data_IF_342473371019
#
_entry.id   IF_342473371019
#
_cell.length_a   1.000
_cell.length_b   1.000
_cell.length_c   1.000
_cell.angle_alpha   90.00
_cell.angle_beta   90.00
_cell.angle_gamma   90.00
#
_symmetry.space_group_name_H-M   'P 1'
#
loop_
_entity.id
_entity.type
_entity.pdbx_description
1 polymer ?
#
# COMPACT_ATOMS: atom_id res chain seq x y z
N UNK A 1 -16.81 10.30 11.93
CA UNK A 1 -14.96 9.93 12.53
C UNK A 1 -14.37 10.49 11.25
N UNK A 2 -14.38 11.67 10.62
CA UNK A 2 -13.50 12.58 9.85
C UNK A 2 -12.02 12.01 8.45
N UNK A 3 -11.90 10.71 8.99
CA UNK A 3 -11.42 10.33 7.30
C UNK A 3 -11.58 10.41 6.31
N UNK A 4 -11.31 11.42 4.86
CA UNK A 4 -11.85 11.45 4.07
C UNK A 4 -11.33 10.11 3.30
N UNK A 5 -12.10 9.81 2.39
CA UNK A 5 -11.57 9.09 1.15
C UNK A 5 -11.69 9.65 -0.20
N UNK A 6 -10.65 9.37 -0.92
CA UNK A 6 -10.81 10.12 -2.53
C UNK A 6 -12.20 9.09 -3.73
N UNK A 7 -12.66 9.46 -4.03
CA UNK A 7 -13.75 8.91 -4.69
C UNK A 7 -13.27 8.88 -6.22
N UNK A 8 -12.54 7.79 -6.17
CA UNK A 8 -12.23 7.65 -7.60
C UNK A 8 -12.66 6.05 -8.08
N UNK A 9 -12.72 5.61 -9.40
CA UNK A 9 -12.63 4.68 -9.66
C UNK A 9 -11.57 3.74 -9.73
N UNK A 10 -11.36 2.50 -9.98
CA UNK A 10 -10.18 1.81 -10.20
C UNK A 10 -9.25 2.23 -10.68
N UNK A 11 -9.57 2.21 -12.26
CA UNK A 11 -8.06 2.93 -13.23
C UNK A 11 -7.87 4.30 -12.88
N UNK A 12 -8.83 5.48 -12.27
CA UNK A 12 -8.31 6.96 -11.92
C UNK A 12 -7.35 6.75 -11.02
N UNK A 13 -7.61 5.89 -9.89
CA UNK A 13 -6.50 5.55 -8.62
C UNK A 13 -5.27 5.20 -9.27
N UNK A 14 -5.59 3.64 -9.97
CA UNK A 14 -4.14 3.30 -10.98
C UNK A 14 -3.53 4.52 -12.00
N UNK A 15 -3.97 5.29 -12.48
CA UNK A 15 -3.73 6.40 -12.99
C UNK A 15 -3.23 7.35 -12.25
N UNK A 16 -3.63 7.65 -11.17
CA UNK A 16 -2.64 9.07 -10.36
C UNK A 16 -1.71 8.04 -9.59
N UNK A 17 -1.77 6.91 -9.39
CA UNK A 17 -0.43 6.35 -8.55
C UNK A 17 0.38 6.12 -9.87
N UNK A 18 0.73 6.33 -11.07
CA UNK A 18 1.56 5.91 -12.20
C UNK A 18 1.69 7.86 -12.09
N UNK A 19 0.92 8.36 -12.35
CA UNK A 19 1.30 10.34 -12.16
C UNK A 19 2.31 10.49 -11.15
N UNK A 20 2.26 10.08 -9.98
CA UNK A 20 2.77 10.57 -8.13
C UNK A 20 4.43 9.59 -8.44
N UNK A 21 4.04 8.51 -9.24
CA UNK A 21 5.37 7.45 -9.28
C UNK A 21 6.69 8.23 -10.67
N UNK A 22 5.83 8.99 -11.48
CA UNK A 22 6.94 9.66 -12.25
C UNK A 22 6.97 10.68 -12.16
N UNK A 23 6.26 12.00 -11.03
CA UNK A 23 6.55 12.97 -10.68
C UNK A 23 8.05 12.86 -9.63
N UNK A 24 7.68 12.14 -9.18
CA UNK A 24 8.85 11.04 -8.09
C UNK A 24 8.91 12.27 -6.96
N UNK A 25 7.34 12.37 -6.28
CA UNK A 25 7.11 13.63 -5.23
C UNK A 25 7.22 12.71 -3.60
N UNK A 26 7.78 11.79 -3.34
CA UNK A 26 7.77 11.40 -2.24
C UNK A 26 6.10 11.18 -1.35
N UNK A 27 5.22 11.31 -2.17
CA UNK A 27 3.57 10.51 -2.40
C UNK A 27 3.94 9.54 -1.12
N UNK A 28 3.00 9.49 -0.33
CA UNK A 28 2.16 8.32 0.28
C UNK A 28 1.12 7.93 -0.05
N UNK A 29 0.30 6.69 -0.55
CA UNK A 29 -1.00 6.49 -0.68
C UNK A 29 -1.47 5.26 0.65
N UNK A 30 -2.51 5.66 1.27
CA UNK A 30 -3.07 4.69 2.89
C UNK A 30 -4.21 3.82 1.90
N UNK A 31 -4.42 2.92 2.71
CA UNK A 31 -5.89 2.04 2.46
C UNK A 31 -6.38 1.68 3.49
N UNK A 32 -7.10 2.55 4.07
CA UNK A 32 -8.20 2.59 5.28
C UNK A 32 -8.91 1.15 4.99
N UNK A 33 -9.08 0.25 5.93
CA UNK A 33 -10.47 -0.15 5.88
C UNK A 33 -11.15 -0.15 7.42
N UNK A 34 -12.03 -0.68 7.52
CA UNK A 34 -12.72 -0.23 8.73
C UNK A 34 -12.22 -0.39 9.84
N UNK A 35 -11.43 -1.17 10.40
CA UNK A 35 -10.64 -1.25 11.52
C UNK A 35 -9.52 -0.18 11.82
N UNK A 36 -8.90 0.21 10.93
CA UNK A 36 -7.95 1.26 10.41
C UNK A 36 -8.75 2.90 10.98
N UNK A 37 -9.92 2.96 10.44
CA UNK A 37 -11.00 3.81 10.43
C UNK A 37 -11.09 4.34 11.71
N UNK A 38 -11.41 3.09 12.24
CA UNK A 38 -11.72 3.00 13.87
C UNK A 38 -10.73 3.15 14.65
N UNK A 39 -9.69 2.45 14.47
CA UNK A 39 -8.07 3.06 15.64
C UNK A 39 -7.78 4.30 15.32
N UNK A 40 -7.75 5.01 13.83
CA UNK A 40 -7.93 6.58 13.62
C UNK A 40 -9.09 7.22 14.67
N UNK A 41 -10.17 6.72 14.88
CA UNK A 41 -11.18 7.70 15.60
C UNK A 41 -9.99 7.88 17.26
N UNK A 42 -9.55 7.17 18.21
CA UNK A 42 -8.84 6.77 19.21
C UNK A 42 -7.50 6.94 19.08
N UNK A 43 -6.88 7.22 17.66
CA UNK A 43 -5.51 7.74 17.33
C UNK A 43 -5.49 9.35 16.81
N UNK A 44 -5.26 10.47 17.22
CA UNK A 44 -5.19 11.43 16.73
C UNK A 44 -3.92 11.28 15.88
N UNK A 45 -2.97 10.74 16.42
CA UNK A 45 -1.63 10.94 15.10
C UNK A 45 -1.83 10.17 13.95
N UNK A 46 -2.70 8.62 14.15
CA UNK A 46 -3.03 7.86 12.51
C UNK A 46 -3.84 8.60 11.86
N UNK A 47 -5.26 9.20 12.81
CA UNK A 47 -5.56 9.94 11.82
C UNK A 47 -5.08 10.85 11.09
N UNK A 48 -4.17 11.98 11.66
CA UNK A 48 -3.26 13.21 10.99
C UNK A 48 -2.52 12.61 10.00
N UNK A 49 -1.72 11.15 9.96
CA UNK A 49 -1.05 10.68 8.99
C UNK A 49 -1.76 10.05 7.96
N UNK A 50 -3.60 9.61 8.15
CA UNK A 50 -4.38 9.17 7.20
C UNK A 50 -4.84 10.47 6.25
N UNK A 51 -4.97 11.49 7.14
CA UNK A 51 -5.56 12.84 6.88
C UNK A 51 -4.61 13.61 5.68
N UNK A 52 -3.48 13.31 5.96
CA UNK A 52 -2.36 14.11 4.83
C UNK A 52 -1.86 13.07 4.13
N UNK A 53 -1.94 11.70 3.83
CA UNK A 53 -2.35 11.28 2.54
C UNK A 53 -2.20 11.94 1.21
N UNK A 54 -1.47 11.82 0.27
CA UNK A 54 -1.04 12.27 -0.88
C UNK A 54 -3.09 11.31 -1.50
N UNK A 55 -2.97 9.79 -1.25
CA UNK A 55 -4.14 9.50 -2.03
C UNK A 55 -4.54 8.30 -0.94
N UNK A 56 -6.07 8.41 -0.22
CA UNK A 56 -6.47 7.46 0.83
C UNK A 56 -7.50 7.04 -0.29
N UNK A 57 -7.29 5.59 -0.53
CA UNK A 57 -8.24 5.11 -1.14
C UNK A 57 -9.26 3.98 0.00
N UNK A 58 -10.43 3.61 -0.49
CA UNK A 58 -11.36 2.55 0.33
C UNK A 58 -11.28 0.96 -0.20
N UNK A 59 -10.02 0.45 1.37
CA UNK A 59 -10.31 -0.62 1.38
C UNK A 59 -11.13 -1.60 1.68
N UNK A 60 -11.86 -2.45 1.31
CA UNK A 60 -12.59 -3.35 2.43
C UNK A 60 -14.24 -2.83 2.18
N UNK A 61 -15.11 -3.69 1.46
CA UNK A 61 -16.14 -3.23 1.93
C UNK A 61 -17.44 -2.25 2.71
N UNK A 62 -16.87 -2.85 3.52
CA UNK A 62 -17.06 -2.29 5.04
C UNK A 62 -17.22 -0.44 4.81
N UNK A 63 -16.23 0.20 4.21
CA UNK A 63 -16.07 1.40 4.00
C UNK A 63 -17.05 2.21 3.31
N UNK A 64 -17.07 1.42 2.27
CA UNK A 64 -18.12 1.73 0.86
C UNK A 64 -19.40 1.92 0.97
N UNK A 65 -20.05 0.65 2.41
CA UNK A 65 -21.32 0.34 2.65
C UNK A 65 -21.27 2.03 3.74
N UNK A 66 -20.40 2.14 4.56
CA UNK A 66 -20.61 3.33 5.76
C UNK A 66 -20.89 4.57 5.06
N UNK A 67 -20.38 4.29 4.09
CA UNK A 67 -20.03 5.97 3.36
C UNK A 67 -21.62 6.10 2.45
N UNK A 68 -22.02 4.81 1.92
CA UNK A 68 -23.09 5.13 1.76
C UNK A 68 -24.44 5.56 2.20
N UNK A 69 -24.15 4.79 3.56
CA UNK A 69 -25.39 5.16 4.81
C UNK A 69 -24.85 6.54 5.38
N UNK A 70 -23.93 6.99 5.59
CA UNK A 70 -24.03 8.43 6.32
C UNK A 70 -23.98 9.46 5.04
N UNK A 71 -24.68 9.01 3.48
CA UNK A 71 -25.29 9.91 2.80
C UNK A 71 -24.02 10.18 1.58
N UNK A 72 -22.13 10.31 1.78
CA UNK A 72 -21.31 10.25 0.71
C UNK A 72 -20.99 9.14 -0.31
N UNK A 73 -21.58 8.61 -1.12
CA UNK A 73 -21.36 7.36 -1.68
C UNK A 73 -19.94 7.03 -2.45
N UNK A 74 -18.98 6.26 -2.06
CA UNK A 74 -18.00 6.02 -2.77
C UNK A 74 -18.21 4.63 -3.74
N UNK A 75 -17.61 5.52 -5.19
CA UNK A 75 -17.79 4.90 -6.22
C UNK A 75 -17.67 2.95 -6.48
N UNK A 76 -16.53 2.78 -6.03
CA UNK A 76 -15.92 1.24 -5.84
C UNK A 76 -15.00 1.28 -4.77
N UNK A 77 -14.81 -0.30 -4.10
CA UNK A 77 -14.46 -0.56 -3.11
C UNK A 77 -12.44 -0.83 -3.91
N UNK A 78 -12.00 -0.69 -3.86
CA UNK A 78 -10.26 -0.62 -4.15
C UNK A 78 -9.18 -1.43 -3.26
N UNK A 79 -9.25 -2.51 -3.39
CA UNK A 79 -8.03 -2.92 -2.23
C UNK A 79 -6.95 -3.07 -2.57
N UNK A 80 -5.68 -2.76 -1.70
CA UNK A 80 -4.84 -2.29 -1.73
C UNK A 80 -3.75 -3.48 -2.64
N UNK A 81 -3.84 -4.49 -2.60
CA UNK A 81 -3.26 -5.49 -3.11
C UNK A 81 -3.14 -5.63 -4.65
N UNK A 82 -4.38 -5.12 -5.16
CA UNK A 82 -4.96 -4.91 -6.84
C UNK A 82 -4.49 -3.66 -6.83
N UNK A 83 -4.54 -2.97 -6.54
CA UNK A 83 -3.76 -1.18 -6.81
C UNK A 83 -1.80 -2.06 -6.70
N UNK A 84 -1.43 -2.43 -6.05
CA UNK A 84 0.10 -2.75 -5.90
C UNK A 84 0.16 -3.77 -6.83
N UNK A 85 -0.69 -4.48 -7.70
CA UNK A 85 -0.18 -5.32 -8.54
C UNK A 85 -0.60 -4.77 -10.00
N UNK A 86 -1.52 -3.90 -10.22
CA UNK A 86 -1.08 -2.60 -11.37
C UNK A 86 -0.05 -1.76 -11.21
N UNK A 87 0.79 -1.41 -10.13
CA UNK A 87 1.24 -0.50 -10.18
C UNK A 87 3.21 -1.20 -10.38
N UNK A 88 2.69 -2.96 -9.95
CA UNK A 88 3.93 -3.61 -10.55
C UNK A 88 4.04 -4.21 -12.13
N UNK A 89 2.61 -4.31 -12.49
CA UNK A 89 2.97 -4.41 -13.88
C UNK A 89 3.04 -3.21 -14.67
N UNK A 90 2.68 -2.09 -14.11
CA UNK A 90 3.72 -0.56 -15.00
C UNK A 90 5.06 -0.55 -14.61
N UNK A 91 5.48 -0.76 -13.40
CA UNK A 91 7.20 -0.79 -13.24
C UNK A 91 7.30 -1.74 -14.01
N UNK A 92 7.05 -3.08 -14.17
CA UNK A 92 7.90 -4.08 -15.00
C UNK A 92 8.09 -3.34 -16.69
N UNK A 93 6.77 -2.79 -17.16
CA UNK A 93 6.77 -2.44 -18.68
C UNK A 93 7.67 -1.26 -18.87
N UNK A 94 7.84 -0.40 -17.62
CA UNK A 94 8.44 1.08 -17.79
C UNK A 94 9.92 1.05 -17.07
N UNK A 95 10.07 -0.18 -16.69
CA UNK A 95 11.21 -0.35 -16.23
C UNK A 95 11.86 0.58 -14.79
N UNK A 96 10.68 0.75 -14.26
CA UNK A 96 10.36 1.72 -13.05
C UNK A 96 11.24 0.61 -11.73
N UNK A 97 11.61 1.21 -10.73
CA UNK A 97 12.54 0.16 -9.72
C UNK A 97 11.18 0.37 -8.50
N UNK A 98 11.05 -1.41 -8.01
CA UNK A 98 10.24 -1.01 -6.53
C UNK A 98 10.97 -1.80 -5.25
N UNK A 99 11.48 -0.97 -4.43
CA UNK A 99 11.69 -1.62 -3.50
C UNK A 99 10.61 -2.30 -2.43
N UNK A 100 10.66 -3.28 -1.78
CA UNK A 100 9.89 -3.86 -0.64
C UNK A 100 10.00 -3.72 0.94
N UNK A 101 9.64 -2.94 1.43
CA UNK A 101 9.54 -3.08 2.86
C UNK A 101 8.58 -3.55 3.43
N UNK A 102 8.88 -4.80 4.48
CA UNK A 102 7.54 -5.02 5.81
C UNK A 102 8.14 -6.89 5.82
N UNK A 103 7.18 -7.36 6.11
CA UNK A 103 6.14 -8.83 6.53
C UNK A 103 8.12 -9.16 7.57
N UNK A 104 7.71 -10.63 7.96
CA UNK A 104 8.80 -10.93 8.45
C UNK A 104 10.23 -11.17 7.97
N UNK A 105 11.37 -11.48 8.74
CA UNK A 105 12.54 -12.24 7.93
C UNK A 105 12.42 -12.80 6.89
N UNK A 106 13.02 -12.16 5.95
CA UNK A 106 12.99 -13.21 4.47
C UNK A 106 11.74 -13.41 3.74
N UNK A 107 10.47 -13.15 3.98
CA UNK A 107 9.16 -12.96 3.26
C UNK A 107 9.50 -12.25 2.17
N UNK A 108 10.23 -10.93 2.23
CA UNK A 108 10.01 -9.82 1.11
C UNK A 108 11.27 -10.56 0.25
N UNK A 109 12.25 -11.08 0.56
CA UNK A 109 12.80 -11.38 -0.45
C UNK A 109 12.35 -12.93 -0.85
N UNK A 110 11.55 -13.88 -0.65
CA UNK A 110 10.84 -14.46 -1.15
C UNK A 110 9.41 -13.75 -2.07
N UNK A 111 8.77 -12.47 -1.77
CA UNK A 111 8.11 -12.68 -2.79
C UNK A 111 8.71 -11.57 -3.97
N UNK A 112 10.03 -11.06 -3.68
CA UNK A 112 11.40 -9.98 -4.96
C UNK A 112 10.94 -11.80 -5.55
N UNK A 113 12.09 -12.92 -5.33
CA UNK A 113 11.88 -14.00 -6.06
C UNK A 113 10.46 -14.33 -7.14
N UNK A 114 9.52 -14.07 -6.44
CA UNK A 114 7.91 -14.48 -7.10
C UNK A 114 7.54 -13.79 -7.86
N UNK A 115 7.86 -12.41 -7.61
CA UNK A 115 7.08 -11.30 -8.16
C UNK A 115 7.80 -11.13 -9.53
N UNK A 116 9.16 -11.42 -9.69
CA UNK A 116 9.97 -11.38 -10.84
C UNK A 116 9.77 -12.20 -11.91
N UNK A 117 9.39 -13.41 -11.11
CA UNK A 117 9.02 -14.14 -12.00
C UNK A 117 7.55 -14.13 -12.56
N UNK A 118 6.42 -13.40 -11.62
CA UNK A 118 5.42 -13.20 -12.44
C UNK A 118 4.91 -12.02 -13.39
N UNK A 119 6.42 -11.10 -13.15
CA UNK A 119 6.21 -9.99 -13.86
C UNK A 119 7.56 -9.58 -14.75
N UNK A 120 7.90 -10.55 -15.84
CA UNK A 120 9.18 -10.02 -16.19
C UNK A 120 9.62 -8.78 -16.53
N UNK A 121 10.85 -8.51 -15.96
CA UNK A 121 11.79 -7.15 -16.45
C UNK A 121 11.09 -6.03 -14.98
N UNK A 122 10.35 -6.40 -14.12
CA UNK A 122 10.63 -5.93 -12.76
C UNK A 122 11.50 -6.03 -12.12
N UNK A 123 12.62 -4.85 -11.84
CA UNK A 123 13.73 -4.47 -11.13
C UNK A 123 13.13 -3.91 -10.05
N UNK A 124 13.14 -5.30 -8.96
CA UNK A 124 13.38 -4.60 -7.07
C UNK A 124 14.39 -4.56 -6.82
N UNK A 125 14.77 -3.65 -7.00
CA UNK A 125 16.00 -2.47 -6.13
C UNK A 125 16.26 -3.23 -4.29
N UNK A 126 15.50 -2.96 -3.88
CA UNK A 126 15.87 -3.30 -2.48
C UNK A 126 14.68 -4.11 -1.67
N UNK A 127 14.96 -4.65 -0.92
CA UNK A 127 14.36 -5.65 0.40
C UNK A 127 14.64 -5.05 1.56
N UNK A 128 13.70 -4.71 2.52
CA UNK A 128 14.02 -5.06 4.13
C UNK A 128 12.64 -5.70 4.67
N UNK A 129 12.96 -6.21 5.73
CA UNK A 129 12.03 -7.07 6.97
C UNK A 129 11.25 -5.65 7.60
N UNK A 130 9.98 -5.67 8.44
CA UNK A 130 9.31 -5.10 9.10
C UNK A 130 9.88 -5.18 10.55
N UNK A 131 11.10 -5.60 11.07
CA UNK A 131 11.16 -5.80 12.52
C UNK A 131 12.40 -4.81 12.50
N UNK A 132 12.70 -3.58 12.11
CA UNK A 132 13.72 -2.99 12.03
C UNK A 132 12.98 -2.24 13.86
N UNK A 133 14.30 -1.29 14.66
CA UNK A 133 14.15 -1.15 15.88
C UNK A 133 14.32 0.40 15.00
N UNK A 134 15.19 0.83 14.64
CA UNK A 134 15.54 2.49 14.39
C UNK A 134 15.18 2.55 12.44
N UNK A 135 14.66 3.54 12.44
CA UNK A 135 14.41 3.71 10.85
C UNK A 135 15.12 4.15 9.69
N UNK A 136 16.25 4.71 10.74
CA UNK A 136 17.99 5.67 10.03
C UNK A 136 18.48 4.76 9.44
N UNK A 137 18.65 3.58 9.57
CA UNK A 137 19.40 2.43 8.74
C UNK A 137 18.50 2.11 7.17
N UNK A 138 16.69 1.80 7.55
CA UNK A 138 16.07 1.96 6.34
C UNK A 138 15.64 3.06 5.88
N UNK A 139 15.75 3.86 6.05
CA UNK A 139 15.74 5.17 5.00
C UNK A 139 17.31 5.66 4.17
N UNK A 140 17.91 5.20 4.91
CA UNK A 140 19.34 4.96 4.16
C UNK A 140 19.45 4.50 3.64
N UNK A 141 18.79 2.98 3.35
CA UNK A 141 19.15 1.54 2.34
C UNK A 141 18.12 2.37 1.64
N UNK A 142 16.69 2.40 1.69
CA UNK A 142 15.81 3.05 0.80
C UNK A 142 16.69 3.92 -0.32
N UNK A 143 16.92 5.25 0.51
CA UNK A 143 17.32 6.55 -0.16
C UNK A 143 18.48 6.24 -1.53
N UNK A 144 19.54 4.95 -0.67
CA UNK A 144 20.79 4.29 -1.69
C UNK A 144 20.05 3.93 -2.81
N UNK A 145 19.06 3.02 -2.65
CA UNK A 145 18.53 2.58 -3.97
C UNK A 145 17.36 3.24 -4.67
N UNK A 146 17.32 4.23 -4.26
CA UNK A 146 16.28 5.61 -5.27
C UNK A 146 15.51 4.48 -5.96
N UNK A 147 14.28 4.17 -5.54
CA UNK A 147 12.92 3.38 -5.72
C UNK A 147 12.05 4.21 -6.10
N UNK A 148 11.55 4.08 -7.32
CA UNK A 148 10.09 4.78 -8.04
C UNK A 148 8.79 4.49 -7.57
N UNK A 149 8.89 3.38 -6.75
CA UNK A 149 7.58 2.69 -6.10
C UNK A 149 8.37 2.11 -4.85
N UNK A 150 7.92 2.45 -3.48
CA UNK A 150 8.00 1.77 -2.14
C UNK A 150 6.95 1.14 -2.04
N UNK A 151 7.12 0.12 -1.65
CA UNK A 151 6.06 -1.16 -1.07
C UNK A 151 6.15 -1.25 0.18
N UNK A 152 5.00 -0.58 1.35
CA UNK A 152 5.16 -0.56 2.54
C UNK A 152 4.24 -2.16 3.30
N UNK A 153 4.51 -2.44 4.11
CA UNK A 153 4.29 -4.09 3.98
C UNK A 153 4.57 -4.26 6.35
N UNK A 154 4.10 -3.08 6.32
CA UNK A 154 4.33 -3.09 8.22
C UNK A 154 3.09 -3.24 8.60
N UNK A 155 2.02 -3.58 8.46
CA UNK A 155 0.72 -3.88 8.91
C UNK A 155 0.79 -2.46 9.85
N UNK A 156 -0.97 -2.03 9.86
CA UNK A 156 -1.69 -1.43 10.11
C UNK A 156 -1.45 -1.11 11.98
N UNK A 157 -1.28 -0.33 12.74
CA UNK A 157 -1.67 1.80 12.33
C UNK A 157 0.19 1.78 11.86
N UNK A 158 1.03 0.80 12.06
CA UNK A 158 2.10 0.82 12.01
C UNK A 158 3.11 1.46 10.30
N UNK A 159 2.18 0.83 9.45
CA UNK A 159 2.77 1.83 8.33
C UNK A 159 2.36 3.01 8.13
N UNK A 160 1.25 3.10 8.46
CA UNK A 160 0.42 4.40 8.15
C UNK A 160 1.74 5.93 8.99
N UNK A 161 1.80 5.57 9.70
CA UNK A 161 2.42 6.27 10.91
C UNK A 161 4.24 6.12 10.17
N UNK A 162 5.00 5.32 10.14
CA UNK A 162 6.24 5.23 9.21
C UNK A 162 5.99 5.89 7.98
N UNK A 163 4.85 5.68 7.33
CA UNK A 163 5.36 6.73 5.88
C UNK A 163 5.15 7.87 5.91
N UNK A 164 4.01 8.68 7.25
CA UNK A 164 3.85 10.13 7.57
C UNK A 164 5.29 10.74 8.18
N UNK A 165 5.56 10.15 9.12
CA UNK A 165 6.96 10.44 9.70
C UNK A 165 8.59 10.25 8.45
N UNK A 166 8.07 9.70 7.26
CA UNK A 166 9.49 9.87 6.45
C UNK A 166 9.15 9.98 5.52
N UNK A 167 7.94 10.81 5.00
CA UNK A 167 7.55 11.15 3.50
C UNK A 167 8.65 12.27 3.29
N UNK A 168 9.56 13.13 4.28
CA UNK A 168 10.13 14.41 4.04
C UNK A 168 11.44 13.53 3.89
N UNK A 169 11.88 12.51 4.44
CA UNK A 169 13.34 11.78 4.75
C UNK A 169 13.58 11.16 3.42
N UNK A 170 12.53 10.65 2.73
CA UNK A 170 12.47 9.83 2.05
C UNK A 170 12.44 10.13 0.45
N UNK A 171 13.77 9.68 -0.30
CA UNK A 171 13.99 9.93 -1.65
C UNK A 171 13.43 8.88 -2.58
N UNK A 172 11.56 9.46 -3.19
CA UNK A 172 10.69 8.00 -3.55
C UNK A 172 9.61 8.36 -4.80
N UNK A 173 9.74 8.12 -5.39
CA UNK A 173 7.94 8.64 -6.29
C UNK A 173 6.59 8.15 -5.53
N UNK A 174 6.40 7.20 -4.80
CA UNK A 174 5.23 6.90 -4.27
C UNK A 174 5.45 5.89 -3.50
N UNK A 175 5.18 6.14 -1.99
CA UNK A 175 4.89 4.78 -0.90
C UNK A 175 3.36 4.69 -1.00
N UNK A 176 3.30 3.29 -0.59
CA UNK A 176 2.05 2.81 -0.80
C UNK A 176 1.92 1.44 0.41
N UNK A 177 0.99 1.71 1.57
CA UNK A 177 0.89 1.04 2.90
C UNK A 177 -0.65 -0.13 2.33
N UNK A 178 0.32 -1.47 1.86
CA UNK A 178 -0.69 -2.46 1.45
C UNK A 178 -0.58 -3.45 2.24
N UNK A 179 -0.05 -3.77 3.53
CA UNK A 179 -0.81 -4.15 4.49
C UNK A 179 0.14 -5.83 4.33
N UNK A 180 -0.34 -6.69 4.56
CA UNK A 180 0.02 -8.34 4.40
C UNK A 180 0.23 -8.87 3.16
N UNK A 181 0.10 -7.42 1.99
CA UNK A 181 0.45 -8.37 0.62
C UNK A 181 1.68 -8.77 0.15
N UNK A 182 2.60 -8.45 0.93
CA UNK A 182 3.92 -9.41 1.00
C UNK A 182 4.03 -11.03 1.03
N UNK A 183 3.13 -11.13 2.32
CA UNK A 183 3.05 -12.10 2.35
C UNK A 183 2.00 -12.92 1.41
N UNK A 184 1.43 -12.73 0.75
CA UNK A 184 0.52 -13.20 -0.35
C UNK A 184 1.44 -13.07 -1.68
N UNK A 185 2.42 -12.27 -2.14
CA UNK A 185 3.12 -12.17 -3.08
C UNK A 185 4.29 -13.58 -2.74
N UNK A 186 4.62 -13.59 -1.56
CA UNK A 186 5.59 -14.62 -1.64
C UNK A 186 5.13 -15.74 -1.18
N UNK A 187 3.94 -16.54 -1.33
CA UNK A 187 2.78 -17.28 -1.12
C UNK A 187 3.21 -17.95 0.11
N UNK A 188 3.10 -17.50 1.16
CA UNK A 188 3.15 -17.36 2.39
C UNK A 188 1.44 -17.64 3.07
N UNK A 189 1.04 -16.85 2.07
CA UNK A 189 -0.85 -16.50 2.66
C UNK A 189 -1.23 -16.45 1.51
N UNK A 190 -2.65 -17.32 1.32
CA UNK A 190 -3.47 -17.57 0.48
C UNK A 190 -4.44 -16.08 0.71
N UNK A 191 -5.27 -15.34 -0.88
CA UNK A 191 -5.67 -15.07 -0.85
C UNK A 191 -7.36 -15.46 -0.80
N UNK A 192 -8.19 -15.06 0.00
CA UNK A 192 -9.77 -15.73 -0.39
C UNK A 192 -9.85 -15.88 -2.09
N UNK A 193 -10.07 -17.62 -2.46
CA UNK A 193 -10.73 -17.78 -3.83
C UNK A 193 -11.74 -16.63 -4.36
N UNK A 194 -11.52 -16.01 -5.85
CA UNK A 194 -11.96 -15.14 -6.62
C UNK A 194 -13.75 -15.03 -6.24
N UNK A 195 -14.37 -16.33 -6.21
CA UNK A 195 -15.45 -16.13 -5.94
C UNK A 195 -15.99 -15.94 -4.39
N UNK A 196 -15.41 -15.89 -3.88
CA UNK A 196 -15.38 -15.14 -2.26
C UNK A 196 -14.85 -13.32 -2.25
N UNK A 197 -14.21 -13.07 -3.25
CA UNK A 197 -13.42 -11.93 -3.23
C UNK A 197 -15.20 -10.68 -4.24
N UNK A 198 -14.79 -11.38 -4.87
CA UNK A 198 -16.52 -10.45 -5.88
C UNK A 198 -17.88 -10.96 -4.82
N UNK A 199 -18.05 -11.94 -3.73
CA UNK A 199 -19.22 -11.86 -2.96
C UNK A 199 -18.50 -10.36 -1.71
N UNK A 200 -17.79 -10.14 -1.86
CA UNK A 200 -17.34 -9.40 -0.72
C UNK A 200 -16.98 -10.04 1.05
N UNK A 201 -16.90 -11.30 0.65
CA UNK A 201 -16.73 -12.44 1.60
C UNK A 201 -14.95 -12.88 2.15
N UNK A 202 -14.33 -11.99 1.99
CA UNK A 202 -13.16 -12.02 1.97
C UNK A 202 -12.84 -12.12 3.83
N UNK A 203 -12.82 -11.36 4.79
CA UNK A 203 -13.15 -11.57 5.77
C UNK A 203 -13.84 -13.25 6.73
N UNK A 204 -14.53 -13.98 6.21
CA UNK A 204 -15.41 -14.73 5.90
C UNK A 204 -14.08 -15.96 5.94
N UNK A 205 -12.73 -16.18 4.77
CA UNK A 205 -11.91 -16.85 5.06
C UNK A 205 -10.36 -17.14 5.33
#
# INVERSE_FOLDING_TARGET
>A
MGVGFDDLTRENAIDLCKRLIDEHRSAYMVTPNPEIVMAAWENAELHDAICNADLVIPDGIGVVKAARIIGTPLKERLPGIEIGEAILEYAAQTGKSVFLLGAKPGVADAAKEKMQETYPGLNVCGTNDGYFKDDGPVVEKINAAQPDFLMVCLGAPKQELWMAQNAERLDVGLMAGLGGSLDVFAGTVMRAPKAWQRMNACLLY
#
